data_IF_751557592813
#
_entry.id   IF_751557592813
#
_cell.length_a   1.000
_cell.length_b   1.000
_cell.length_c   1.000
_cell.angle_alpha   90.00
_cell.angle_beta   90.00
_cell.angle_gamma   90.00
#
_symmetry.space_group_name_H-M   'P 1'
#
loop_
_entity.id
_entity.type
_entity.pdbx_description
1 polymer ?
#
# COMPACT_ATOMS: atom_id res chain seq x y z
N UNK A 1 42.33 2.85 5.62
CA UNK A 1 41.64 2.54 4.72
C UNK A 1 40.54 1.17 4.89
N UNK A 2 39.92 1.46 5.90
CA UNK A 2 38.70 0.17 6.50
C UNK A 2 37.66 0.02 5.17
N UNK A 3 38.25 -0.92 4.28
CA UNK A 3 37.35 -1.72 3.16
C UNK A 3 36.31 -2.41 3.93
N UNK A 4 34.92 -1.77 4.13
CA UNK A 4 33.54 -1.58 4.74
C UNK A 4 33.07 -2.99 3.58
N UNK A 5 33.13 -4.19 3.47
CA UNK A 5 32.40 -5.08 2.83
C UNK A 5 30.98 -4.89 2.82
N UNK A 6 29.91 -4.20 2.34
CA UNK A 6 28.35 -4.33 2.53
C UNK A 6 28.35 -5.31 2.16
N UNK A 7 28.07 -6.05 3.07
CA UNK A 7 27.48 -7.94 3.23
C UNK A 7 26.00 -7.53 2.79
N UNK A 8 25.51 -7.41 1.81
CA UNK A 8 23.99 -7.34 1.23
C UNK A 8 23.28 -8.65 1.54
N UNK A 9 23.11 -8.73 3.26
CA UNK A 9 22.20 -9.86 3.84
C UNK A 9 20.63 -9.89 2.74
N UNK A 10 20.95 -10.94 1.85
CA UNK A 10 19.61 -11.05 1.39
C UNK A 10 18.54 -11.30 2.31
N UNK A 11 17.80 -10.15 2.41
CA UNK A 11 16.43 -10.71 3.12
C UNK A 11 15.75 -11.74 2.94
N UNK A 12 14.84 -12.49 4.06
CA UNK A 12 14.24 -13.73 3.61
C UNK A 12 13.20 -13.65 2.95
N UNK A 13 13.09 -13.99 2.11
CA UNK A 13 12.45 -13.82 1.17
C UNK A 13 11.02 -15.30 0.87
N UNK A 14 9.98 -14.91 1.22
CA UNK A 14 9.00 -16.07 1.13
C UNK A 14 8.46 -15.85 -0.04
N UNK A 15 8.44 -16.66 -1.27
CA UNK A 15 7.84 -17.18 -2.43
C UNK A 15 6.75 -18.28 -2.76
N UNK A 16 5.78 -17.58 -2.76
CA UNK A 16 4.48 -18.41 -3.28
C UNK A 16 3.45 -18.71 -4.58
N UNK A 17 4.25 -19.40 -5.84
CA UNK A 17 3.45 -19.34 -7.25
C UNK A 17 2.64 -20.14 -6.56
N UNK A 18 1.49 -19.88 -7.42
CA UNK A 18 0.40 -20.43 -8.25
C UNK A 18 -0.19 -20.08 -9.48
N UNK A 19 -0.35 -21.24 -10.17
CA UNK A 19 -0.29 -20.71 -11.47
C UNK A 19 0.40 -19.72 -12.24
N UNK A 20 -0.20 -18.57 -12.93
CA UNK A 20 0.30 -17.52 -12.92
C UNK A 20 0.38 -16.44 -12.30
N UNK A 21 0.01 -16.62 -10.96
CA UNK A 21 0.01 -15.69 -10.02
C UNK A 21 1.28 -16.16 -9.04
N UNK A 22 2.23 -14.97 -8.86
CA UNK A 22 3.08 -15.20 -7.32
C UNK A 22 2.98 -14.03 -6.32
N UNK A 23 3.05 -14.32 -5.35
CA UNK A 23 2.91 -13.85 -3.90
C UNK A 23 4.60 -13.55 -3.13
N UNK A 24 5.43 -13.02 -3.17
CA UNK A 24 6.55 -12.91 -2.75
C UNK A 24 5.95 -11.67 -0.90
N UNK A 25 6.72 -12.39 0.03
CA UNK A 25 6.64 -11.57 1.35
C UNK A 25 8.38 -11.03 1.29
N UNK A 26 8.26 -10.19 1.42
CA UNK A 26 10.21 -9.31 1.54
C UNK A 26 10.18 -7.98 2.56
N UNK A 27 10.94 -7.86 3.07
CA UNK A 27 11.36 -6.91 4.24
C UNK A 27 11.80 -5.77 3.74
N UNK A 28 11.78 -4.68 3.67
CA UNK A 28 11.95 -3.48 2.37
C UNK A 28 11.33 -2.45 3.01
N UNK A 29 11.43 -1.41 1.68
CA UNK A 29 10.64 -0.03 2.09
C UNK A 29 9.87 0.06 0.86
N UNK A 30 8.84 0.29 1.36
CA UNK A 30 7.74 -0.15 -0.21
C UNK A 30 7.77 1.44 -1.09
N UNK A 31 8.33 2.08 -0.51
CA UNK A 31 8.53 3.42 -1.22
C UNK A 31 9.77 3.81 -2.11
N UNK A 32 10.26 2.21 -2.18
CA UNK A 32 11.67 2.06 -3.44
C UNK A 32 11.33 0.56 -4.46
N UNK A 33 9.94 0.23 -4.29
CA UNK A 33 9.69 -1.07 -4.70
C UNK A 33 9.30 -0.97 -6.29
N UNK A 34 9.42 -1.44 -7.07
CA UNK A 34 9.21 -0.59 -8.76
C UNK A 34 8.17 -1.75 -9.10
N UNK A 35 6.82 -1.48 -8.86
CA UNK A 35 5.65 -2.25 -9.55
C UNK A 35 4.74 -1.05 -10.24
N UNK A 36 3.13 -2.49 -10.52
CA UNK A 36 2.09 -1.13 -11.41
C UNK A 36 1.50 -0.87 -10.38
N UNK A 37 1.04 -0.82 -9.29
CA UNK A 37 0.46 -0.46 -8.13
C UNK A 37 1.24 -0.60 -6.76
N UNK A 38 0.84 0.48 -6.05
CA UNK A 38 1.33 0.31 -4.65
C UNK A 38 -0.36 0.63 -3.75
N UNK A 39 -0.72 -0.41 -3.08
CA UNK A 39 -1.56 0.09 -1.61
C UNK A 39 -1.22 0.23 -0.33
N UNK A 40 -2.15 1.15 -0.22
CA UNK A 40 -2.20 1.85 1.08
C UNK A 40 -3.41 2.24 2.05
N UNK A 41 -3.53 1.62 3.29
CA UNK A 41 -4.51 1.75 3.98
C UNK A 41 -4.73 3.17 4.37
N UNK A 42 -6.10 4.09 4.13
CA UNK A 42 -6.19 5.20 4.54
C UNK A 42 -7.55 5.43 5.56
N UNK A 43 -7.81 6.65 6.23
CA UNK A 43 -8.91 6.54 6.91
C UNK A 43 -9.95 7.69 6.06
N UNK A 44 -11.21 7.44 6.31
CA UNK A 44 -11.96 8.50 5.12
C UNK A 44 -11.69 9.68 4.73
N UNK A 45 -11.01 10.55 5.32
CA UNK A 45 -10.29 11.28 5.44
C UNK A 45 -9.01 11.55 4.47
N UNK A 46 -8.81 10.54 4.17
CA UNK A 46 -7.15 10.65 3.53
C UNK A 46 -6.09 11.21 4.13
N UNK A 47 -6.25 11.40 5.67
CA UNK A 47 -4.96 12.45 5.87
C UNK A 47 -3.97 12.06 5.70
N UNK A 48 -3.12 10.60 5.60
CA UNK A 48 -1.90 10.27 5.32
C UNK A 48 -1.01 10.69 6.32
N UNK A 49 -1.33 10.97 7.26
CA UNK A 49 -0.63 11.53 8.16
C UNK A 49 0.77 10.96 9.32
N UNK A 50 0.74 10.01 8.88
CA UNK A 50 1.31 8.69 9.34
C UNK A 50 2.02 7.78 9.21
N UNK A 51 2.52 6.93 9.68
CA UNK A 51 3.23 5.04 8.98
C UNK A 51 3.39 5.63 7.41
N UNK A 52 2.99 4.18 6.69
CA UNK A 52 3.28 3.66 5.66
C UNK A 52 2.42 5.01 4.13
N UNK A 53 1.31 5.47 4.78
CA UNK A 53 1.10 6.16 3.81
C UNK A 53 1.71 7.72 3.81
N UNK A 54 1.81 7.99 4.83
CA UNK A 54 3.02 9.57 4.76
C UNK A 54 4.13 8.83 4.05
N UNK A 55 5.00 7.88 4.32
CA UNK A 55 6.06 7.91 3.58
C UNK A 55 5.63 7.71 2.24
N UNK A 56 4.68 7.02 1.84
CA UNK A 56 4.14 6.75 0.03
C UNK A 56 4.19 8.56 -0.29
N UNK A 57 3.62 9.20 0.49
CA UNK A 57 2.50 10.69 0.09
C UNK A 57 4.20 11.42 0.15
N UNK A 58 4.75 11.57 0.96
CA UNK A 58 6.25 12.03 1.23
C UNK A 58 7.19 11.68 -0.17
N UNK A 59 7.14 10.88 -0.45
CA UNK A 59 8.18 10.28 -1.61
C UNK A 59 7.24 10.58 -2.82
N UNK A 60 6.07 10.24 -3.16
CA UNK A 60 5.39 11.00 -4.27
C UNK A 60 5.09 12.34 -4.57
N UNK A 61 5.79 13.16 -3.30
CA UNK A 61 6.11 14.28 -3.73
C UNK A 61 4.69 15.41 -3.85
N UNK A 62 4.66 16.92 -3.94
CA UNK A 62 3.87 17.58 -4.00
C UNK A 62 2.46 17.50 -4.72
N UNK A 63 3.01 17.06 -6.09
CA UNK A 63 1.71 16.71 -7.24
C UNK A 63 1.04 15.12 -6.44
N UNK A 64 1.28 14.67 -5.68
CA UNK A 64 0.03 13.76 -4.74
C UNK A 64 -0.34 14.24 -3.68
N UNK A 65 0.16 14.95 -3.00
CA UNK A 65 -0.38 15.69 -2.05
C UNK A 65 -1.47 16.42 -2.29
N UNK A 66 -1.01 17.53 -3.68
CA UNK A 66 -2.27 18.00 -3.91
C UNK A 66 -3.39 17.36 -4.64
N UNK A 67 -3.15 16.28 -4.96
CA UNK A 67 -4.39 15.67 -5.92
C UNK A 67 -4.65 14.44 -4.23
N UNK A 68 -4.86 14.52 -3.38
CA UNK A 68 -5.48 13.81 -2.22
C UNK A 68 -6.31 15.42 -1.76
N UNK A 69 -5.39 16.62 -1.48
CA UNK A 69 -5.97 17.50 -1.00
C UNK A 69 -7.54 18.19 -2.03
N UNK A 70 -7.52 17.63 -3.68
CA UNK A 70 -7.98 18.52 -4.44
C UNK A 70 -9.09 17.17 -4.06
N UNK A 71 -9.31 16.14 -3.62
CA UNK A 71 -10.56 15.71 -3.42
C UNK A 71 -10.76 15.74 -2.00
N UNK A 72 -10.03 16.30 -0.73
CA UNK A 72 -10.40 16.74 0.30
C UNK A 72 -11.41 17.72 0.03
N UNK A 73 -11.03 18.94 -0.85
CA UNK A 73 -12.07 20.41 -0.90
C UNK A 73 -13.08 20.08 -1.47
N UNK A 74 -13.55 19.11 -1.79
CA UNK A 74 -14.67 18.38 -2.74
C UNK A 74 -15.82 17.95 -1.65
N UNK A 75 -14.92 18.09 0.09
CA UNK A 75 -15.93 17.21 0.75
C UNK A 75 -16.37 15.92 0.68
N UNK A 76 -14.91 15.00 -0.29
CA UNK A 76 -15.48 13.78 -1.03
C UNK A 76 -14.72 12.51 0.57
N UNK A 77 -15.47 12.33 1.23
CA UNK A 77 -15.18 11.38 2.02
C UNK A 77 -15.49 10.28 1.25
N UNK A 78 -14.54 9.05 1.68
CA UNK A 78 -14.26 7.69 1.25
C UNK A 78 -15.43 6.74 2.51
N UNK A 79 -16.59 6.34 2.31
CA UNK A 79 -16.90 4.87 2.92
C UNK A 79 -15.86 3.50 2.60
N UNK A 80 -16.23 2.85 3.67
CA UNK A 80 -15.42 1.62 3.87
C UNK A 80 -15.68 0.58 3.17
N UNK A 81 -14.81 0.36 2.38
CA UNK A 81 -14.69 -0.44 1.12
C UNK A 81 -14.21 0.58 -0.04
N UNK A 82 -14.04 1.80 -0.27
CA UNK A 82 -14.16 2.86 -1.18
C UNK A 82 -12.60 2.35 -1.73
N UNK A 83 -12.12 2.84 -2.69
CA UNK A 83 -10.71 2.43 -3.01
C UNK A 83 -10.51 3.67 -3.92
N UNK A 84 -9.55 5.01 -3.12
CA UNK A 84 -9.05 5.63 -4.77
C UNK A 84 -7.98 5.59 -5.04
N UNK A 85 -8.28 5.23 -6.36
CA UNK A 85 -6.94 5.40 -7.11
C UNK A 85 -6.31 7.14 -7.27
N UNK A 86 -4.65 6.85 -7.31
CA UNK A 86 -4.21 8.15 -7.83
C UNK A 86 -2.49 7.73 -8.72
N UNK A 87 -2.31 8.88 -9.61
CA UNK A 87 -1.21 8.93 -9.98
C UNK A 87 -0.02 8.49 -8.60
N UNK A 88 0.95 7.74 -9.18
CA UNK A 88 2.01 7.71 -7.89
C UNK A 88 2.90 8.89 -7.67
N UNK A 89 3.46 9.87 -9.53
CA UNK A 89 3.91 11.04 -9.07
C UNK A 89 5.42 10.48 -9.39
N UNK A 90 6.01 10.85 -8.16
CA UNK A 90 7.60 10.36 -8.17
C UNK A 90 7.97 9.19 -8.01
N UNK A 91 6.98 8.56 -7.35
CA UNK A 91 7.38 7.04 -6.80
C UNK A 91 7.68 5.77 -8.14
N UNK A 92 8.05 4.66 -7.93
CA UNK A 92 8.78 4.03 -8.92
C UNK A 92 7.22 3.01 -9.12
N UNK A 93 6.13 3.45 -9.28
CA UNK A 93 5.03 2.77 -9.49
C UNK A 93 4.45 3.50 -10.62
N UNK A 94 3.17 3.10 -11.32
CA UNK A 94 2.15 3.83 -11.99
C UNK A 94 1.35 4.60 -10.88
N UNK A 95 0.59 3.87 -10.22
CA UNK A 95 -0.46 4.35 -9.57
C UNK A 95 -0.27 3.63 -7.53
N UNK A 96 -0.72 4.92 -7.20
CA UNK A 96 -1.31 4.57 -5.31
C UNK A 96 -2.51 4.07 -5.53
N UNK A 97 -2.87 3.22 -4.57
CA UNK A 97 -4.57 3.00 -4.49
C UNK A 97 -5.01 2.86 -2.90
N UNK A 98 -5.15 4.18 -2.33
CA UNK A 98 -5.68 4.02 -1.29
C UNK A 98 -6.91 3.77 -0.82
N UNK A 99 -6.73 2.77 0.26
CA UNK A 99 -8.05 1.51 0.44
C UNK A 99 -8.32 2.09 1.94
N UNK A 100 -9.61 2.19 1.97
CA UNK A 100 -10.67 2.74 3.46
C UNK A 100 -11.47 1.10 4.11
N UNK A 101 -10.77 0.49 4.77
CA UNK A 101 -11.26 -0.35 5.61
C UNK A 101 -11.76 0.01 6.66
N UNK A 102 -13.02 -1.04 7.51
CA UNK A 102 -13.42 0.08 8.52
C UNK A 102 -13.05 -1.26 9.60
N UNK A 103 -12.62 -0.33 11.02
CA UNK A 103 -12.02 -0.76 12.24
C UNK A 103 -12.33 -2.22 12.40
N UNK A 104 -11.51 -2.72 13.00
CA UNK A 104 -11.77 -4.24 13.55
C UNK A 104 -12.50 -5.11 12.72
N UNK A 105 -12.99 -4.96 11.58
CA UNK A 105 -13.59 -5.83 10.77
C UNK A 105 -12.68 -6.35 9.92
N UNK A 106 -12.61 -7.78 10.27
CA UNK A 106 -12.03 -8.57 8.78
C UNK A 106 -12.28 -9.08 7.68
N UNK A 107 -13.74 -8.68 7.51
CA UNK A 107 -14.85 -8.76 6.26
C UNK A 107 -14.53 -7.73 5.60
N UNK A 108 -14.67 -6.11 5.85
CA UNK A 108 -14.58 -5.43 5.69
C UNK A 108 -13.04 -4.79 4.89
N UNK A 109 -12.08 -5.37 5.43
CA UNK A 109 -10.40 -5.32 5.40
C UNK A 109 -10.58 -6.12 3.54
N UNK A 110 -11.16 -7.55 3.98
CA UNK A 110 -11.01 -8.17 3.01
C UNK A 110 -11.90 -7.96 1.32
N UNK A 111 -13.33 -6.75 1.93
CA UNK A 111 -13.61 -6.40 0.86
C UNK A 111 -13.12 -5.31 0.18
N UNK A 112 -12.36 -4.22 1.14
CA UNK A 112 -11.54 -3.31 0.50
C UNK A 112 -10.09 -3.56 -0.13
N UNK A 113 -9.75 -4.56 0.26
CA UNK A 113 -8.75 -5.50 -0.40
C UNK A 113 -8.99 -5.72 -2.37
N UNK A 114 -10.15 -6.45 -1.95
CA UNK A 114 -10.63 -6.97 -3.39
C UNK A 114 -11.44 -6.10 -4.34
N UNK A 115 -12.12 -4.93 -3.45
CA UNK A 115 -12.00 -3.79 -4.58
C UNK A 115 -10.59 -3.21 -5.55
N UNK A 116 -9.89 -3.01 -4.67
CA UNK A 116 -8.61 -2.21 -4.93
C UNK A 116 -7.98 -3.36 -6.10
N UNK A 117 -7.83 -5.07 -5.69
CA UNK A 117 -7.32 -5.73 -6.38
C UNK A 117 -8.31 -5.88 -7.93
N UNK A 118 -9.78 -5.19 -8.26
CA UNK A 118 -10.34 -5.40 -9.17
C UNK A 118 -10.06 -3.94 -9.71
N UNK A 119 -9.40 -2.96 -9.28
CA UNK A 119 -9.00 -1.89 -9.98
C UNK A 119 -8.13 -1.85 -10.75
N UNK A 120 -6.98 -2.52 -9.87
CA UNK A 120 -6.07 -3.27 -10.73
C UNK A 120 -5.81 -4.10 -11.91
N UNK A 121 -7.22 -4.98 -12.01
CA UNK A 121 -7.06 -5.87 -12.94
C UNK A 121 -8.06 -4.55 -14.02
N UNK A 122 -8.70 -4.27 -13.83
CA UNK A 122 -9.41 -2.94 -14.69
C UNK A 122 -8.05 -1.44 -15.49
N UNK A 123 -7.19 -1.80 -14.65
CA UNK A 123 -6.26 -0.72 -15.29
C UNK A 123 -5.35 -1.46 -15.85
N UNK A 124 -5.46 -3.02 -15.89
CA UNK A 124 -4.23 -3.87 -16.26
C UNK A 124 -3.08 -3.60 -15.82
N UNK A 125 -2.73 -3.55 -14.19
CA UNK A 125 -1.88 -3.64 -13.53
C UNK A 125 -1.13 -5.15 -13.66
N UNK A 126 0.06 -5.32 -13.36
CA UNK A 126 0.49 -6.91 -13.76
C UNK A 126 1.10 -7.37 -11.75
N UNK A 127 1.41 -6.11 -11.38
CA UNK A 127 2.47 -6.35 -10.38
C UNK A 127 1.76 -5.18 -8.95
N UNK A 128 1.83 -5.90 -8.04
CA UNK A 128 0.60 -4.89 -6.71
C UNK A 128 1.59 -4.87 -5.85
N UNK A 129 2.58 -4.00 -4.93
CA UNK A 129 2.93 -4.23 -3.57
C UNK A 129 2.04 -3.60 -2.21
N UNK A 130 2.03 -3.82 -1.12
CA UNK A 130 1.33 -3.39 -0.11
C UNK A 130 1.64 -3.93 1.31
N UNK A 131 1.20 -3.14 2.18
CA UNK A 131 2.41 -3.30 3.28
C UNK A 131 1.71 -4.05 3.93
N UNK A 132 2.75 -4.65 4.92
CA UNK A 132 1.73 -5.52 6.13
C UNK A 132 0.90 -4.90 6.68
N UNK A 133 -0.32 -5.48 6.92
CA UNK A 133 -1.43 -5.30 7.54
C UNK A 133 -1.99 -5.30 9.32
N UNK A 134 -2.19 -4.25 10.00
CA UNK A 134 -2.44 -4.88 11.93
C UNK A 134 -1.14 -4.64 12.02
N UNK A 135 0.06 -3.78 11.83
CA UNK A 135 1.18 -4.08 12.60
C UNK A 135 1.46 -2.36 13.00
N UNK A 136 0.38 -1.54 12.54
CA UNK A 136 0.60 -0.04 12.60
C UNK A 136 -0.83 0.03 13.81
N UNK A 137 -1.13 1.78 13.41
CA UNK A 137 -2.18 1.89 14.19
C UNK A 137 -3.36 1.32 14.12
N UNK A 138 -3.55 0.80 13.03
CA UNK A 138 -4.95 -0.19 12.47
C UNK A 138 -4.96 -1.40 13.33
N UNK A 139 -4.21 -2.46 14.42
CA UNK A 139 -3.95 -3.35 14.60
C UNK A 139 -4.93 -4.30 14.50
N UNK A 140 -4.73 -5.53 13.90
CA UNK A 140 -5.82 -6.26 13.54
C UNK A 140 -4.77 -7.67 14.82
N UNK A 141 -5.02 -8.11 16.04
CA UNK A 141 -4.61 -8.87 16.71
C UNK A 141 -4.36 -10.03 15.66
N UNK A 142 -2.66 -10.57 15.12
CA UNK A 142 -2.01 -11.98 14.76
C UNK A 142 -2.73 -12.42 15.58
N UNK A 143 -3.55 -13.46 15.76
CA UNK A 143 -3.90 -14.60 16.35
C UNK A 143 -2.92 -15.72 15.54
N UNK A 144 -1.33 -15.96 15.94
CA UNK A 144 -0.79 -16.89 15.50
C UNK A 144 -0.69 -18.38 16.29
N UNK A 145 -2.06 -19.07 15.70
CA UNK A 145 -2.13 -20.36 16.20
C UNK A 145 -0.85 -21.44 16.98
N UNK A 146 -0.77 -21.40 18.32
CA UNK A 146 0.21 -22.02 18.48
C UNK A 146 0.23 -23.49 18.46
#
# INVERSE_FOLDING_TARGET
MQNSIKSSAVSPTVKLRWNCFEVSVEMGDITQVHTDMILTTCDPIISCTNGVAKAIVEKGGERLQDAIDSRMVNEVRLHFGDVLVLNAESLNAWCVAFVCPSRGSFRDLKEAYYNALKEAMYLGAKTIAMPGFGTGPFMLIYSCYK
#
